data_IF_886686872174
#
_entry.id   IF_886686872174
#
_cell.length_a   1.000
_cell.length_b   1.000
_cell.length_c   1.000
_cell.angle_alpha   90.00
_cell.angle_beta   90.00
_cell.angle_gamma   90.00
#
_symmetry.space_group_name_H-M   'P 1'
#
loop_
_entity.id
_entity.type
_entity.pdbx_description
1 polymer ?
#
# COMPACT_ATOMS: atom_id res chain seq x y z
N UNK A 1 0.93 22.42 -15.13
CA UNK A 1 0.69 20.93 -15.75
C UNK A 1 -0.56 20.60 -15.87
N UNK A 2 -0.77 20.39 -17.08
CA UNK A 2 -2.82 20.60 -17.53
C UNK A 2 -3.65 19.76 -17.02
N UNK A 3 -4.71 21.13 -16.93
CA UNK A 3 -6.13 19.99 -16.41
C UNK A 3 -6.67 19.43 -17.48
N UNK A 4 -5.91 18.81 -18.41
CA UNK A 4 -6.80 17.64 -19.48
C UNK A 4 -7.58 16.77 -18.69
N UNK A 5 -7.04 16.70 -17.69
CA UNK A 5 -7.99 15.28 -17.27
C UNK A 5 -8.93 15.33 -16.87
N UNK A 6 -9.72 16.37 -16.24
CA UNK A 6 -10.72 16.75 -15.86
C UNK A 6 -11.95 17.32 -17.30
N UNK A 7 -11.27 17.20 -18.74
CA UNK A 7 -12.22 17.88 -20.03
C UNK A 7 -11.72 16.40 -20.43
N UNK A 8 -10.99 15.42 -20.09
CA UNK A 8 -11.31 14.04 -20.83
C UNK A 8 -12.56 12.55 -20.12
N UNK A 9 -13.31 12.81 -20.89
CA UNK A 9 -14.16 11.86 -20.31
C UNK A 9 -13.57 10.07 -20.26
N UNK A 10 -13.31 9.74 -21.16
CA UNK A 10 -12.62 8.75 -21.31
C UNK A 10 -11.23 8.08 -20.18
N UNK A 11 -10.78 8.92 -19.94
CA UNK A 11 -9.48 9.16 -18.88
C UNK A 11 -10.12 9.17 -17.59
N UNK A 12 -11.14 10.04 -17.21
CA UNK A 12 -11.60 10.24 -16.11
C UNK A 12 -12.62 9.10 -15.37
N UNK A 13 -13.56 8.78 -16.64
CA UNK A 13 -13.51 7.02 -17.00
C UNK A 13 -12.84 5.79 -16.38
N UNK A 14 -11.87 5.76 -16.49
CA UNK A 14 -10.57 4.48 -16.38
C UNK A 14 -10.47 5.48 -15.42
N UNK A 15 -9.92 6.18 -14.82
CA UNK A 15 -9.35 6.45 -12.95
C UNK A 15 -10.29 6.02 -11.96
N UNK A 16 -11.55 6.33 -12.38
CA UNK A 16 -13.23 5.90 -11.92
C UNK A 16 -12.80 4.39 -11.25
N UNK A 17 -12.75 3.52 -12.14
CA UNK A 17 -13.15 2.29 -12.33
C UNK A 17 -11.58 1.81 -11.68
N UNK A 18 -10.12 2.43 -12.07
CA UNK A 18 -9.29 2.15 -11.08
C UNK A 18 -9.41 2.17 -9.49
N UNK A 19 -9.70 3.45 -8.99
CA UNK A 19 -10.42 3.94 -7.76
C UNK A 19 -11.60 2.48 -7.30
N UNK A 20 -12.66 2.09 -8.16
CA UNK A 20 -13.58 1.01 -7.40
C UNK A 20 -12.76 -0.42 -7.19
N UNK A 21 -11.85 -0.86 -7.72
CA UNK A 21 -11.36 -2.03 -7.78
C UNK A 21 -9.90 -2.23 -7.12
N UNK A 22 -9.44 -0.54 -6.67
CA UNK A 22 -8.77 -0.44 -5.31
C UNK A 22 -9.40 -0.84 -4.09
N UNK A 23 -10.41 -0.16 -4.13
CA UNK A 23 -11.19 0.03 -2.87
C UNK A 23 -12.14 -1.65 -3.21
N UNK A 24 -12.25 -2.44 -3.47
CA UNK A 24 -13.01 -3.65 -3.36
C UNK A 24 -11.22 -4.42 -2.85
N UNK A 25 -10.35 -4.35 -3.81
CA UNK A 25 -9.46 -4.96 -3.07
C UNK A 25 -8.58 -4.99 -1.64
N UNK A 26 -8.86 -3.50 -1.02
CA UNK A 26 -8.88 -3.04 -0.02
C UNK A 26 -10.02 -4.06 1.39
N UNK A 27 -11.14 -3.82 0.50
CA UNK A 27 -12.55 -4.69 1.30
C UNK A 27 -11.99 -5.72 1.35
N UNK A 28 -11.43 -6.33 0.26
CA UNK A 28 -11.28 -7.94 0.27
C UNK A 28 -10.21 -8.42 1.80
N UNK A 29 -9.42 -7.62 1.77
CA UNK A 29 -8.29 -7.75 2.68
C UNK A 29 -8.66 -7.32 4.38
N UNK A 30 -9.83 -6.44 4.40
CA UNK A 30 -9.47 -5.40 5.23
C UNK A 30 -10.46 -6.49 6.54
N UNK A 31 -10.09 -6.77 7.67
CA UNK A 31 -11.00 -7.18 8.79
C UNK A 31 -12.51 -6.43 8.82
N UNK A 32 -13.48 -7.44 9.59
CA UNK A 32 -14.63 -7.00 9.13
C UNK A 32 -14.65 -6.14 10.87
N UNK A 33 -14.39 -6.35 11.63
CA UNK A 33 -14.10 -5.66 13.55
C UNK A 33 -12.98 -4.94 13.34
N UNK A 34 -12.75 -3.95 14.47
CA UNK A 34 -11.92 -3.27 15.12
C UNK A 34 -11.94 -2.03 14.06
N UNK A 35 -10.96 -1.09 14.16
CA UNK A 35 -10.58 -0.03 13.68
C UNK A 35 -9.02 -0.10 12.61
N UNK A 36 -9.64 -0.40 11.55
CA UNK A 36 -8.51 -1.23 10.26
C UNK A 36 -8.04 0.10 10.04
N UNK A 37 -6.68 0.63 9.61
CA UNK A 37 -6.23 1.19 8.99
C UNK A 37 -5.64 1.40 7.47
N UNK A 38 -6.12 1.94 6.77
CA UNK A 38 -5.74 1.71 4.90
C UNK A 38 -4.51 2.82 4.57
N UNK A 39 -3.53 2.50 4.10
CA UNK A 39 -2.42 3.22 3.21
C UNK A 39 -1.96 3.44 2.02
N UNK A 40 -2.13 4.60 1.52
CA UNK A 40 -1.93 4.38 -0.01
C UNK A 40 -0.74 4.82 -0.35
N UNK A 41 -0.18 2.91 -1.02
CA UNK A 41 1.51 3.05 -0.99
C UNK A 41 2.11 3.40 -2.70
N UNK A 42 3.00 3.69 -2.75
CA UNK A 42 3.65 3.43 -4.76
C UNK A 42 2.85 4.87 -5.49
N UNK A 43 3.67 4.86 -6.33
CA UNK A 43 3.97 6.13 -7.24
C UNK A 43 2.67 6.54 -7.51
N UNK A 44 1.44 6.11 -8.01
CA UNK A 44 0.48 6.10 -8.69
C UNK A 44 -0.34 7.05 -8.02
N UNK A 45 -0.46 7.33 -6.90
CA UNK A 45 -1.20 8.41 -5.64
C UNK A 45 -0.68 9.92 -5.90
N UNK A 46 0.50 9.34 -6.76
CA UNK A 46 0.98 11.30 -6.47
C UNK A 46 0.48 12.00 -8.17
N UNK A 47 -0.71 11.04 -8.85
CA UNK A 47 -1.37 11.58 -9.50
C UNK A 47 -2.45 12.83 -9.29
N UNK A 48 -2.63 13.14 -7.90
CA UNK A 48 -3.34 13.88 -6.59
C UNK A 48 -4.76 13.57 -7.46
N UNK A 49 -5.62 14.65 -7.23
CA UNK A 49 -7.05 14.27 -7.09
C UNK A 49 -7.85 13.73 -8.17
N UNK A 50 -7.71 13.85 -9.37
CA UNK A 50 -8.60 12.96 -10.66
C UNK A 50 -8.07 11.20 -10.54
N UNK A 51 -7.50 11.29 -9.23
CA UNK A 51 -7.59 9.08 -8.78
C UNK A 51 -7.87 9.36 -7.28
N UNK A 52 -7.26 10.22 -6.66
CA UNK A 52 -7.43 10.80 -5.19
C UNK A 52 -9.11 10.57 -5.02
N UNK A 53 -9.98 11.54 -5.33
CA UNK A 53 -11.42 11.92 -4.90
C UNK A 53 -12.27 10.48 -5.52
N UNK A 54 -11.99 10.26 -6.33
CA UNK A 54 -13.07 9.05 -6.49
C UNK A 54 -12.71 7.68 -5.60
N UNK A 55 -11.63 7.38 -5.22
CA UNK A 55 -10.89 6.49 -4.58
C UNK A 55 -11.16 6.67 -3.24
N UNK A 56 -11.46 8.06 -2.37
CA UNK A 56 -12.05 8.42 -0.84
C UNK A 56 -13.41 8.22 -1.28
N UNK A 57 -14.19 8.18 -2.04
CA UNK A 57 -15.44 7.96 -2.54
C UNK A 57 -15.60 6.88 -2.25
N UNK A 58 -15.26 5.89 -3.25
CA UNK A 58 -15.37 4.42 -3.12
C UNK A 58 -14.97 3.45 -1.82
N UNK A 59 -13.88 4.05 -1.00
CA UNK A 59 -13.23 3.38 0.40
C UNK A 59 -14.30 4.10 1.17
N UNK A 60 -14.88 5.30 1.34
CA UNK A 60 -16.37 5.55 2.15
C UNK A 60 -17.02 5.11 2.09
N UNK A 61 -17.62 4.19 1.09
CA UNK A 61 -18.87 3.45 0.87
C UNK A 61 -18.54 2.01 1.33
N UNK A 62 -17.23 1.67 1.00
CA UNK A 62 -16.95 0.14 1.23
C UNK A 62 -16.09 0.01 2.59
N UNK A 63 -16.17 0.74 2.92
CA UNK A 63 -14.82 0.94 4.48
C UNK A 63 -15.21 1.91 5.25
N UNK A 64 -16.26 2.20 5.62
CA UNK A 64 -16.57 3.08 6.37
C UNK A 64 -16.12 3.49 8.01
N UNK A 65 -15.57 2.36 8.29
CA UNK A 65 -14.73 1.89 9.45
C UNK A 65 -13.54 2.10 9.42
N UNK A 66 -12.88 1.88 8.22
CA UNK A 66 -11.24 2.04 8.05
C UNK A 66 -10.85 3.28 7.90
N UNK A 67 -10.21 3.42 8.69
CA UNK A 67 -9.16 4.98 9.29
C UNK A 67 -7.74 5.14 8.13
N UNK A 68 -8.27 6.11 7.27
CA UNK A 68 -7.60 6.38 6.19
C UNK A 68 -5.54 7.05 7.45
N UNK A 69 -4.56 6.54 6.89
CA UNK A 69 -3.20 7.09 7.26
C UNK A 69 -1.98 7.24 6.65
N UNK A 70 -1.34 8.03 6.98
CA UNK A 70 -0.34 7.94 5.67
C UNK A 70 0.94 6.56 5.75
N UNK A 71 0.86 6.33 4.51
CA UNK A 71 1.75 5.17 4.53
C UNK A 71 3.17 5.45 5.28
N UNK A 72 3.53 4.16 6.21
CA UNK A 72 4.80 4.23 6.70
C UNK A 72 6.29 4.15 5.86
N UNK A 73 6.84 4.68 6.08
CA UNK A 73 8.27 4.93 5.41
C UNK A 73 8.26 4.85 3.67
N UNK A 74 9.44 4.48 3.46
CA UNK A 74 9.74 4.13 2.00
C UNK A 74 10.18 3.05 2.11
N UNK A 75 10.17 2.18 0.52
CA UNK A 75 10.26 1.28 0.47
C UNK A 75 11.35 0.21 0.81
N UNK A 76 12.57 1.27 0.84
CA UNK A 76 14.25 0.74 1.66
C UNK A 76 13.98 0.71 3.23
N UNK A 77 13.25 1.13 3.80
CA UNK A 77 12.49 1.26 5.48
C UNK A 77 11.92 0.05 5.77
N UNK A 78 11.30 -1.14 5.02
CA UNK A 78 10.99 -2.41 5.03
C UNK A 78 12.24 -2.98 5.16
N UNK A 79 13.28 -3.24 4.01
CA UNK A 79 14.24 -3.75 3.85
C UNK A 79 15.14 -3.92 5.03
N UNK A 80 15.42 -2.83 5.66
CA UNK A 80 16.18 -2.71 6.70
C UNK A 80 15.62 -2.81 8.07
N UNK A 81 14.03 -2.96 8.36
CA UNK A 81 13.51 -3.88 9.12
C UNK A 81 13.67 -5.44 9.14
N UNK A 82 13.30 -5.68 8.36
CA UNK A 82 14.05 -7.08 7.89
C UNK A 82 15.25 -7.54 7.97
N UNK A 83 16.50 -6.73 7.41
CA UNK A 83 17.49 -6.92 7.67
C UNK A 83 18.23 -7.04 9.23
N UNK A 84 17.59 -6.07 9.68
CA UNK A 84 17.87 -5.82 11.08
C UNK A 84 17.01 -6.66 12.46
N UNK A 85 15.81 -7.32 11.84
CA UNK A 85 15.14 -8.23 12.70
C UNK A 85 16.16 -9.61 12.71
N UNK A 86 16.54 -9.69 10.90
CA UNK A 86 17.18 -11.12 10.61
C UNK A 86 18.51 -10.85 11.43
N UNK A 87 18.94 -10.14 11.34
CA UNK A 87 20.45 -10.15 11.92
C UNK A 87 20.54 -10.21 13.35
N UNK A 88 19.52 -9.71 14.33
CA UNK A 88 19.36 -9.79 15.48
C UNK A 88 18.54 -11.37 15.63
N UNK A 89 17.85 -12.57 15.34
CA UNK A 89 17.52 -13.74 14.96
C UNK A 89 16.25 -13.51 15.55
N UNK A 90 15.21 -12.40 15.61
CA UNK A 90 13.77 -12.03 15.96
C UNK A 90 13.01 -11.77 14.86
N UNK A 91 13.26 -11.92 13.20
CA UNK A 91 12.45 -12.50 12.04
C UNK A 91 11.26 -13.31 12.72
N UNK A 92 10.20 -13.19 12.66
CA UNK A 92 9.36 -14.11 12.80
C UNK A 92 8.48 -14.52 11.66
N UNK A 93 9.20 -13.67 10.15
CA UNK A 93 8.70 -14.80 8.84
C UNK A 93 9.44 -15.71 8.98
N UNK A 94 8.80 -16.69 7.81
CA UNK A 94 8.93 -17.83 7.31
C UNK A 94 10.63 -17.19 6.83
N UNK A 95 11.64 -17.99 7.40
CA UNK A 95 12.89 -18.11 6.48
C UNK A 95 12.66 -19.17 4.84
N UNK A 96 13.39 -18.23 3.92
CA UNK A 96 13.38 -19.33 3.18
C UNK A 96 14.65 -19.28 2.35
N UNK A 97 15.25 -20.19 2.48
CA UNK A 97 16.97 -20.58 2.28
C UNK A 97 17.98 -19.92 1.42
N UNK A 98 16.84 -20.28 0.13
CA UNK A 98 17.17 -19.42 -0.98
C UNK A 98 16.87 -17.99 -1.48
N UNK A 99 16.28 -17.61 -0.55
CA UNK A 99 16.00 -16.22 -1.26
C UNK A 99 16.42 -14.95 -0.20
N UNK A 100 16.44 -15.52 0.97
CA UNK A 100 17.33 -14.47 2.03
C UNK A 100 18.00 -15.34 3.25
N UNK A 101 19.01 -15.32 3.16
CA UNK A 101 19.68 -15.73 4.58
C UNK A 101 20.84 -14.66 4.98
N UNK A 102 21.37 -15.22 6.29
CA UNK A 102 22.55 -13.88 6.69
C UNK A 102 23.26 -15.15 6.85
N UNK A 103 24.34 -15.69 6.29
CA UNK A 103 25.45 -16.40 7.03
C UNK A 103 26.12 -15.68 7.82
N UNK A 104 26.55 -16.67 8.72
CA UNK A 104 27.63 -15.81 10.21
C UNK A 104 28.80 -15.77 8.98
N UNK A 105 29.33 -14.92 10.17
CA UNK A 105 30.80 -14.50 9.93
C UNK A 105 31.52 -15.69 10.14
N UNK A 106 32.44 -16.14 9.47
CA UNK A 106 33.64 -17.11 9.78
C UNK A 106 34.13 -16.65 11.37
N UNK A 107 33.83 -17.20 12.48
CA UNK A 107 34.23 -17.45 13.25
C UNK A 107 35.98 -16.88 13.24
N UNK A 108 36.98 -16.18 13.31
CA UNK A 108 38.51 -16.58 13.95
C UNK A 108 38.96 -17.64 15.08
#
# INVERSE_FOLDING_TARGET
MAPCAAHEPVAAGILRAVARHMAESAAAGCPADGEPQVALTGAMFRMGEPLLVPLREELASRLPHARQVPAEGDPLHGSVRIASELAAGRLTLPGEPTVLCVVPAQGD
#
